data_IF_776625251821
#
_entry.id   IF_776625251821
#
_cell.length_a   1.000
_cell.length_b   1.000
_cell.length_c   1.000
_cell.angle_alpha   90.00
_cell.angle_beta   90.00
_cell.angle_gamma   90.00
#
_symmetry.space_group_name_H-M   'P 1'
#
loop_
_entity.id
_entity.type
_entity.pdbx_description
1 polymer ?
#
# COMPACT_ATOMS: atom_id res chain seq x y z
N UNK A 1 8.33 -24.89 -23.91
CA UNK A 1 9.35 -25.81 -24.92
C UNK A 1 7.91 -27.09 -25.40
N UNK A 2 8.13 -28.27 -24.11
CA UNK A 2 6.77 -29.06 -24.23
C UNK A 2 5.87 -28.79 -24.99
N UNK A 3 4.86 -27.57 -24.33
CA UNK A 3 3.70 -27.07 -24.93
C UNK A 3 3.77 -26.60 -26.25
N UNK A 4 4.86 -26.01 -26.75
CA UNK A 4 5.01 -25.12 -28.31
C UNK A 4 5.42 -26.65 -29.31
N UNK A 5 5.47 -28.18 -28.52
CA UNK A 5 5.68 -29.20 -29.66
C UNK A 5 4.87 -29.59 -29.83
N UNK A 6 3.14 -29.56 -28.89
CA UNK A 6 1.85 -30.26 -29.07
C UNK A 6 1.36 -29.90 -30.01
N UNK A 7 1.59 -28.66 -30.50
CA UNK A 7 0.74 -28.10 -31.52
C UNK A 7 -0.40 -27.66 -31.68
N UNK A 8 -0.70 -27.36 -29.91
CA UNK A 8 -1.50 -26.60 -29.51
C UNK A 8 -1.38 -24.75 -29.51
N UNK A 9 -2.48 -24.45 -29.64
CA UNK A 9 -1.89 -22.94 -30.15
C UNK A 9 -2.95 -22.76 -28.05
N UNK A 10 -2.51 -21.63 -27.96
CA UNK A 10 -2.34 -21.04 -26.61
C UNK A 10 -2.36 -19.84 -25.97
N UNK A 11 -3.07 -19.04 -25.46
CA UNK A 11 -2.50 -17.64 -25.19
C UNK A 11 -1.94 -17.64 -23.35
N UNK A 12 -0.90 -17.06 -23.32
CA UNK A 12 -0.13 -17.00 -21.58
C UNK A 12 -0.29 -15.77 -21.21
N UNK A 13 0.09 -15.50 -20.28
CA UNK A 13 -0.50 -14.16 -19.63
C UNK A 13 0.66 -14.26 -18.13
N UNK A 14 1.30 -13.26 -17.63
CA UNK A 14 2.24 -13.14 -16.37
C UNK A 14 1.08 -12.40 -15.72
N UNK A 15 0.41 -12.65 -14.38
CA UNK A 15 -0.28 -11.91 -13.95
C UNK A 15 0.91 -11.25 -12.12
N UNK A 16 1.04 -9.82 -12.34
CA UNK A 16 2.02 -8.82 -11.37
C UNK A 16 0.93 -8.70 -10.34
N UNK A 17 1.65 -7.93 -9.30
CA UNK A 17 1.07 -7.40 -8.51
C UNK A 17 1.57 -5.69 -8.59
N UNK A 18 0.80 -4.96 -8.11
CA UNK A 18 0.59 -3.77 -8.67
C UNK A 18 1.90 -3.06 -8.50
N UNK A 19 2.52 -3.10 -7.67
CA UNK A 19 3.93 -2.52 -7.22
C UNK A 19 5.41 -2.86 -8.03
N UNK A 20 4.71 -4.52 -9.47
CA UNK A 20 5.83 -4.16 -10.10
C UNK A 20 5.85 -3.27 -11.47
N UNK A 21 4.74 -2.88 -11.21
CA UNK A 21 4.72 -1.35 -12.60
C UNK A 21 4.92 -0.26 -12.52
N UNK A 22 5.20 0.36 -13.21
CA UNK A 22 5.07 1.96 -12.65
C UNK A 22 3.80 2.88 -12.85
N UNK A 23 4.09 3.75 -11.44
CA UNK A 23 2.46 4.33 -11.28
C UNK A 23 2.96 5.46 -12.34
N UNK A 24 2.23 5.97 -13.24
CA UNK A 24 2.00 7.21 -14.20
C UNK A 24 2.04 8.63 -13.36
N UNK A 25 1.04 8.96 -12.69
CA UNK A 25 0.42 9.33 -11.62
C UNK A 25 1.63 9.89 -10.57
N UNK A 26 2.94 8.93 -9.69
CA UNK A 26 3.44 9.45 -8.87
C UNK A 26 4.85 9.51 -9.77
N UNK A 27 4.98 9.12 -11.26
CA UNK A 27 5.93 9.84 -12.03
C UNK A 27 5.91 11.22 -12.56
N UNK A 28 4.50 11.74 -12.62
CA UNK A 28 4.41 12.93 -13.13
C UNK A 28 4.64 14.21 -12.07
N UNK A 29 4.11 13.55 -10.54
CA UNK A 29 4.49 14.10 -8.97
C UNK A 29 6.14 14.32 -9.30
N UNK A 30 7.09 13.57 -9.55
CA UNK A 30 8.29 13.11 -9.50
C UNK A 30 8.70 14.31 -10.39
N UNK A 31 8.28 14.63 -11.72
CA UNK A 31 8.74 15.41 -12.30
C UNK A 31 8.12 16.93 -12.09
N UNK A 32 7.28 16.96 -12.00
CA UNK A 32 6.24 18.48 -11.99
C UNK A 32 7.18 19.13 -10.24
N UNK A 33 8.23 19.30 -9.75
CA UNK A 33 8.67 19.95 -9.07
C UNK A 33 7.88 20.46 -7.96
N UNK A 34 6.42 20.32 -7.74
CA UNK A 34 5.69 20.53 -6.98
C UNK A 34 5.74 19.22 -6.22
N UNK A 35 5.67 20.12 -4.73
CA UNK A 35 5.96 19.71 -3.65
C UNK A 35 5.14 18.83 -3.43
N UNK A 36 5.07 17.09 -3.59
CA UNK A 36 4.14 16.13 -3.09
C UNK A 36 4.18 16.26 -1.78
N UNK A 37 3.13 16.03 -1.14
CA UNK A 37 2.88 15.75 0.17
C UNK A 37 3.68 15.27 0.77
N UNK A 38 4.70 15.15 2.10
CA UNK A 38 5.40 14.21 2.62
C UNK A 38 4.49 12.69 2.70
N UNK A 39 4.88 11.98 1.54
CA UNK A 39 4.36 10.64 1.87
C UNK A 39 4.32 10.03 3.04
N UNK A 40 3.77 10.26 4.30
CA UNK A 40 3.94 9.82 5.72
C UNK A 40 4.50 8.28 5.42
N UNK A 41 5.73 8.33 6.17
CA UNK A 41 5.83 6.86 5.79
C UNK A 41 5.63 6.17 7.17
N UNK A 42 4.84 4.94 6.59
CA UNK A 42 4.53 4.02 7.86
C UNK A 42 4.99 2.98 8.48
N UNK A 43 6.22 2.64 8.11
CA UNK A 43 7.47 1.89 8.23
C UNK A 43 9.01 2.41 8.55
N UNK A 44 9.48 2.31 9.43
CA UNK A 44 10.90 2.71 9.59
C UNK A 44 11.91 2.26 8.24
N UNK A 45 11.74 1.27 7.74
CA UNK A 45 12.34 0.50 7.14
C UNK A 45 12.00 1.05 5.06
N UNK A 46 11.20 2.05 4.84
CA UNK A 46 10.59 2.70 3.91
C UNK A 46 11.40 3.97 3.74
N UNK A 47 12.62 4.16 4.46
CA UNK A 47 12.89 5.54 4.59
C UNK A 47 14.10 5.69 4.02
N UNK A 48 14.82 4.98 3.50
CA UNK A 48 15.63 5.46 2.59
C UNK A 48 15.47 5.76 1.08
N UNK A 49 14.62 6.93 2.01
CA UNK A 49 14.41 8.04 0.03
C UNK A 49 15.11 8.56 -0.55
N UNK A 50 15.86 7.98 -1.72
CA UNK A 50 16.83 8.46 -2.56
C UNK A 50 17.03 9.77 -2.44
N UNK A 51 18.75 9.93 -3.14
CA UNK A 51 19.07 11.32 -3.67
C UNK A 51 18.22 11.70 -4.73
N UNK A 52 17.21 13.03 -4.74
CA UNK A 52 16.28 13.28 -6.10
C UNK A 52 17.53 13.70 -7.12
N UNK A 53 18.33 14.23 -7.01
CA UNK A 53 19.33 14.49 -8.12
C UNK A 53 20.11 13.24 -8.60
N UNK A 54 19.85 11.83 -8.06
CA UNK A 54 20.37 10.72 -8.67
C UNK A 54 19.16 10.20 -9.52
N UNK A 55 17.69 10.21 -8.58
CA UNK A 55 16.84 9.76 -9.36
C UNK A 55 16.39 10.41 -10.77
N UNK A 56 16.27 12.27 -10.74
CA UNK A 56 15.84 12.45 -11.87
C UNK A 56 16.23 12.00 -13.21
N UNK A 57 16.75 12.19 -13.42
CA UNK A 57 17.68 11.68 -14.62
C UNK A 57 17.14 10.40 -14.76
N UNK A 58 16.66 9.21 -14.34
CA UNK A 58 16.12 7.63 -14.50
C UNK A 58 14.50 8.01 -14.76
N UNK A 59 13.98 8.61 -14.11
CA UNK A 59 12.77 9.19 -14.87
C UNK A 59 12.55 9.78 -15.67
N UNK A 60 13.79 10.79 -16.27
CA UNK A 60 13.45 11.26 -17.41
C UNK A 60 13.57 10.18 -18.63
N UNK A 61 14.39 8.90 -18.40
CA UNK A 61 14.66 8.26 -19.82
C UNK A 61 13.39 6.97 -18.87
N UNK A 62 12.71 6.93 -17.77
CA UNK A 62 11.28 6.18 -18.09
C UNK A 62 10.38 6.59 -19.16
N UNK A 63 10.73 7.94 -18.90
CA UNK A 63 9.42 8.84 -19.79
C UNK A 63 9.46 8.60 -21.27
N UNK A 64 11.20 8.44 -21.15
CA UNK A 64 11.31 8.62 -22.94
C UNK A 64 11.23 7.10 -23.22
N UNK A 65 11.99 5.87 -22.25
CA UNK A 65 11.75 4.85 -22.69
C UNK A 65 9.82 4.02 -23.12
N UNK A 66 8.71 4.76 -21.70
CA UNK A 66 7.31 4.90 -22.32
C UNK A 66 6.83 5.09 -23.23
N UNK A 67 7.32 6.21 -23.87
CA UNK A 67 6.70 7.39 -24.94
C UNK A 67 7.33 6.40 -26.15
N UNK A 68 8.85 6.46 -26.70
CA UNK A 68 9.04 5.63 -27.35
C UNK A 68 8.65 3.85 -27.95
N UNK A 69 7.88 3.04 -26.53
CA UNK A 69 7.16 2.22 -26.57
C UNK A 69 8.68 1.18 -26.38
N UNK A 70 9.47 1.12 -26.18
CA UNK A 70 10.89 0.49 -25.50
C UNK A 70 10.71 -0.06 -24.37
N UNK A 71 9.37 0.08 -23.54
CA UNK A 71 9.61 -0.36 -22.37
C UNK A 71 7.83 -0.20 -21.93
N UNK A 72 7.45 -1.36 -21.76
CA UNK A 72 5.83 -1.44 -21.26
C UNK A 72 5.46 -0.76 -19.81
N UNK A 73 6.60 -0.47 -19.12
CA UNK A 73 5.90 0.16 -17.70
C UNK A 73 6.11 -1.08 -16.90
N UNK A 74 6.19 -2.52 -16.83
CA UNK A 74 7.16 -3.71 -15.97
C UNK A 74 8.35 -3.43 -15.55
N UNK A 75 8.49 -3.29 -14.30
CA UNK A 75 10.27 -3.03 -13.97
C UNK A 75 11.05 -4.23 -14.07
N UNK A 76 10.12 -5.77 -14.15
CA UNK A 76 11.29 -6.80 -14.32
C UNK A 76 11.83 -6.70 -15.97
N UNK A 77 11.27 -5.64 -16.98
CA UNK A 77 11.62 -5.88 -17.75
C UNK A 77 12.67 -4.27 -18.48
N UNK A 78 12.61 -3.60 -17.46
CA UNK A 78 13.84 -2.38 -17.00
C UNK A 78 15.17 -2.98 -17.43
N UNK A 79 15.57 -2.15 -18.55
CA UNK A 79 17.11 -2.60 -18.69
C UNK A 79 18.00 -2.16 -18.06
N UNK A 80 18.34 -2.80 -17.11
CA UNK A 80 19.69 -2.46 -16.08
C UNK A 80 19.07 -2.93 -14.51
N UNK A 81 19.71 -2.30 -13.68
CA UNK A 81 19.55 -2.25 -12.25
C UNK A 81 18.57 -0.95 -11.82
N UNK A 82 17.70 -0.86 -10.87
CA UNK A 82 16.87 -0.42 -10.49
C UNK A 82 17.06 -0.24 -8.82
N UNK A 83 17.60 0.93 -8.30
CA UNK A 83 17.42 1.34 -6.80
C UNK A 83 15.83 0.55 -6.41
N UNK A 84 16.23 0.14 -4.76
CA UNK A 84 14.59 -0.09 -4.62
C UNK A 84 14.07 1.32 -4.22
N UNK A 85 14.64 2.08 -3.77
CA UNK A 85 14.35 3.30 -2.99
C UNK A 85 13.76 4.41 -4.31
N UNK A 86 14.17 4.55 -5.60
CA UNK A 86 13.77 4.87 -6.85
C UNK A 86 12.64 4.22 -7.33
N UNK A 87 12.47 2.95 -7.29
CA UNK A 87 10.91 2.27 -7.69
C UNK A 87 9.67 2.36 -7.03
N UNK A 88 10.31 2.53 -5.48
CA UNK A 88 9.34 3.14 -4.53
C UNK A 88 8.58 4.27 -4.74
N UNK A 89 9.45 5.47 -4.84
CA UNK A 89 9.20 6.62 -5.86
C UNK A 89 7.93 6.14 -6.89
N UNK A 90 8.01 5.81 -7.74
CA UNK A 90 7.34 5.55 -9.12
C UNK A 90 6.58 4.35 -8.75
N UNK A 91 5.93 3.41 -8.12
CA UNK A 91 5.55 2.35 -7.88
C UNK A 91 4.41 2.70 -6.96
N UNK A 92 3.20 1.96 -6.90
CA UNK A 92 2.23 2.03 -5.93
C UNK A 92 1.80 0.94 -5.79
N UNK A 93 0.87 0.76 -4.45
CA UNK A 93 0.25 -0.22 -3.88
C UNK A 93 -1.50 -0.41 -4.12
N UNK A 94 -2.13 -1.46 -3.67
CA UNK A 94 -3.63 -1.19 -3.68
C UNK A 94 -4.23 0.33 -2.47
N UNK A 95 -3.81 0.38 -1.80
CA UNK A 95 -3.99 1.35 -0.68
C UNK A 95 -3.97 2.91 -1.26
N UNK A 96 -3.00 2.73 -2.24
CA UNK A 96 -2.52 4.06 -2.22
C UNK A 96 -3.08 4.50 -4.08
N UNK A 97 -3.58 3.37 -4.52
CA UNK A 97 -3.84 3.73 -5.99
C UNK A 97 -5.53 4.06 -6.00
N UNK A 98 -5.72 4.98 -6.86
CA UNK A 98 -7.04 5.47 -6.94
C UNK A 98 -7.74 5.06 -8.27
N UNK A 99 -7.57 3.80 -8.88
CA UNK A 99 -8.10 2.86 -9.92
C UNK A 99 -8.59 3.55 -10.72
N UNK A 100 -9.85 3.27 -11.17
CA UNK A 100 -10.15 3.73 -12.73
C UNK A 100 -10.32 4.91 -12.26
N UNK A 101 -10.27 6.22 -11.61
CA UNK A 101 -10.41 7.64 -11.67
C UNK A 101 -9.01 8.69 -11.64
N UNK A 102 -8.21 7.43 -11.91
CA UNK A 102 -6.86 7.94 -12.11
C UNK A 102 -6.57 8.94 -13.51
N UNK A 103 -6.27 9.80 -13.68
CA UNK A 103 -6.18 10.32 -14.79
C UNK A 103 -5.53 9.74 -15.91
N UNK A 104 -4.35 8.55 -15.44
CA UNK A 104 -3.62 8.12 -16.25
C UNK A 104 -4.20 6.51 -16.61
N UNK A 105 -5.28 6.33 -16.24
CA UNK A 105 -5.68 4.75 -16.42
C UNK A 105 -6.05 4.33 -18.24
N UNK A 106 -5.91 4.87 -18.86
CA UNK A 106 -5.87 4.45 -20.30
C UNK A 106 -4.70 4.29 -20.75
N UNK A 107 -3.22 4.92 -20.15
CA UNK A 107 -2.10 4.38 -20.19
C UNK A 107 -1.11 3.74 -19.17
N UNK A 108 -2.24 2.93 -17.63
CA UNK A 108 -1.81 2.36 -17.00
C UNK A 108 -1.23 1.12 -17.29
N UNK A 109 0.15 0.63 -17.33
CA UNK A 109 0.74 -0.61 -17.82
C UNK A 109 0.12 -1.83 -16.56
N UNK A 110 0.02 -1.43 -15.33
CA UNK A 110 -1.02 -2.43 -14.65
C UNK A 110 -2.26 -2.45 -15.30
N UNK A 111 -3.32 -1.37 -15.46
CA UNK A 111 -4.56 -2.31 -16.02
C UNK A 111 -4.23 -2.76 -17.16
N UNK A 112 -3.69 -1.99 -18.42
CA UNK A 112 -3.23 -3.09 -19.84
C UNK A 112 -2.71 -4.55 -19.18
N UNK A 113 -1.87 -4.56 -18.42
CA UNK A 113 -1.26 -6.51 -18.06
C UNK A 113 -2.45 -7.10 -17.72
N UNK A 114 -3.68 -6.39 -16.84
CA UNK A 114 -4.79 -7.15 -16.24
C UNK A 114 -5.59 -6.86 -17.50
N UNK A 115 -6.04 -6.48 -18.45
CA UNK A 115 -6.84 -6.64 -19.59
C UNK A 115 -6.40 -7.77 -19.91
N UNK A 116 -5.25 -8.14 -20.57
CA UNK A 116 -4.64 -9.21 -20.93
C UNK A 116 -4.66 -10.70 -20.54
N UNK A 117 -5.26 -10.55 -18.80
CA UNK A 117 -5.76 -12.18 -18.36
C UNK A 117 -6.92 -12.77 -18.37
N UNK A 118 -8.03 -11.65 -19.15
CA UNK A 118 -9.45 -12.26 -19.48
C UNK A 118 -9.49 -13.27 -20.68
N UNK A 119 -8.05 -13.23 -21.65
CA UNK A 119 -8.30 -13.88 -22.58
C UNK A 119 -6.73 -15.18 -22.64
N UNK A 120 -6.42 -14.98 -21.61
CA UNK A 120 -5.43 -16.02 -21.29
C UNK A 120 -6.05 -17.61 -20.81
N UNK A 121 -5.43 -18.78 -21.65
CA UNK A 121 -5.75 -19.74 -21.43
C UNK A 121 -4.96 -20.54 -20.28
N UNK A 122 -3.48 -19.73 -19.66
CA UNK A 122 -2.47 -20.13 -18.83
C UNK A 122 -2.23 -19.00 -18.44
N UNK A 123 -2.47 -18.55 -17.20
CA UNK A 123 -2.17 -17.71 -15.99
C UNK A 123 -1.16 -17.98 -15.15
N UNK A 124 0.24 -17.23 -15.16
CA UNK A 124 1.45 -17.43 -14.23
C UNK A 124 1.58 -16.62 -13.67
N UNK A 125 1.38 -16.79 -11.89
CA UNK A 125 1.36 -15.96 -10.78
C UNK A 125 2.36 -16.46 -9.66
N UNK A 126 2.45 -15.44 -8.68
CA UNK A 126 3.07 -16.14 -7.42
C UNK A 126 1.55 -16.53 -6.06
N UNK A 127 2.49 -16.93 -5.50
CA UNK A 127 1.67 -17.53 -4.69
C UNK A 127 0.56 -16.12 -3.30
N UNK A 128 1.63 -15.42 -3.06
CA UNK A 128 0.94 -13.86 -2.71
C UNK A 128 -0.12 -13.16 -3.49
N UNK A 129 -0.15 -13.51 -5.09
CA UNK A 129 -1.36 -12.54 -5.73
C UNK A 129 -2.63 -13.47 -5.68
N UNK A 130 -2.51 -15.17 -6.05
CA UNK A 130 -3.58 -16.05 -5.48
C UNK A 130 -4.34 -15.55 -4.33
N UNK A 131 -3.35 -16.05 -3.21
CA UNK A 131 -4.03 -15.46 -1.50
C UNK A 131 -4.34 -13.89 -1.57
N UNK A 132 -3.96 -12.57 -2.26
CA UNK A 132 -4.44 -11.60 -2.19
C UNK A 132 -6.02 -11.77 -3.12
N UNK A 133 -6.03 -12.59 -4.63
CA UNK A 133 -7.45 -13.03 -4.60
C UNK A 133 -8.23 -13.59 -3.88
N UNK A 134 -8.26 -14.93 -3.39
CA UNK A 134 -8.98 -15.21 -2.70
C UNK A 134 -9.51 -14.45 -1.73
N UNK A 135 -8.37 -12.99 -0.76
CA UNK A 135 -8.91 -12.93 0.07
C UNK A 135 -9.86 -11.74 -0.11
N UNK A 136 -10.09 -11.24 -1.14
CA UNK A 136 -10.85 -10.41 -2.04
C UNK A 136 -12.48 -11.69 -2.35
N UNK A 137 -11.87 -12.62 -2.37
CA UNK A 137 -13.41 -13.65 -2.46
C UNK A 137 -13.57 -14.48 -3.78
N UNK A 138 -12.20 -14.36 -4.49
CA UNK A 138 -11.85 -15.03 -5.48
C UNK A 138 -12.38 -14.35 -7.15
N UNK A 139 -11.90 -14.08 -8.23
CA UNK A 139 -12.11 -14.27 -9.06
C UNK A 139 -12.19 -12.62 -9.44
N UNK A 140 -11.59 -11.65 -8.53
CA UNK A 140 -11.39 -10.20 -8.78
C UNK A 140 -9.86 -9.88 -9.02
N UNK A 141 -8.86 -10.25 -9.21
CA UNK A 141 -7.53 -10.21 -9.65
C UNK A 141 -7.26 -10.99 -10.29
N UNK A 142 -7.63 -12.38 -10.27
CA UNK A 142 -7.57 -13.58 -11.46
C UNK A 142 -8.61 -14.00 -11.90
N UNK A 143 -8.94 -14.94 -12.71
CA UNK A 143 -9.99 -15.59 -13.76
C UNK A 143 -10.22 -16.25 -12.20
N UNK A 144 -11.95 -16.25 -12.32
CA UNK A 144 -13.25 -16.70 -11.49
C UNK A 144 -12.31 -18.73 -10.69
N UNK A 145 -12.44 -18.73 -9.71
CA UNK A 145 -11.84 -20.29 -9.13
C UNK A 145 -13.04 -21.19 -9.93
N UNK A 146 -13.90 -21.21 -10.23
CA UNK A 146 -14.91 -21.96 -10.70
C UNK A 146 -14.12 -22.26 -11.95
N UNK A 147 -13.90 -21.32 -12.37
CA UNK A 147 -13.63 -21.67 -14.27
C UNK A 147 -11.72 -21.75 -14.23
N UNK A 148 -11.33 -22.18 -13.60
CA UNK A 148 -9.75 -22.10 -13.12
C UNK A 148 -9.07 -23.44 -12.57
N UNK A 149 -8.03 -23.79 -13.12
CA UNK A 149 -7.30 -25.46 -12.14
C UNK A 149 -5.92 -24.36 -11.94
N UNK A 150 -6.08 -24.59 -10.74
CA UNK A 150 -4.79 -24.54 -9.74
C UNK A 150 -3.66 -25.38 -9.67
N UNK A 151 -2.32 -24.95 -10.35
CA UNK A 151 -1.43 -25.93 -9.75
C UNK A 151 -0.34 -24.99 -9.36
N UNK A 152 -0.35 -25.48 -8.32
CA UNK A 152 1.07 -24.86 -7.04
C UNK A 152 2.30 -25.81 -7.28
N UNK A 153 3.54 -24.87 -8.09
CA UNK A 153 4.95 -25.25 -8.14
C UNK A 153 5.42 -24.77 -6.63
N UNK A 154 5.69 -25.44 -5.94
CA UNK A 154 6.40 -25.35 -4.23
C UNK A 154 5.87 -25.20 -3.51
N UNK A 155 4.65 -26.02 -3.62
CA UNK A 155 3.43 -26.27 -2.65
C UNK A 155 3.57 -26.23 -1.51
N UNK A 156 5.05 -26.66 -0.60
CA UNK A 156 4.90 -26.59 0.68
C UNK A 156 5.60 -25.37 0.96
N UNK A 157 5.32 -24.37 0.22
CA UNK A 157 5.64 -23.09 1.10
C UNK A 157 4.43 -22.57 1.16
N UNK A 158 3.15 -23.43 0.23
CA UNK A 158 1.98 -22.56 0.72
C UNK A 158 1.43 -22.21 1.94
N UNK A 159 1.18 -23.11 3.01
CA UNK A 159 0.93 -23.11 4.38
C UNK A 159 1.55 -21.63 5.31
N UNK A 160 2.97 -21.52 5.11
CA UNK A 160 4.02 -20.60 5.60
C UNK A 160 3.31 -19.23 4.83
N UNK A 161 3.01 -19.42 3.30
CA UNK A 161 2.71 -18.23 3.02
C UNK A 161 1.06 -17.99 3.48
N UNK A 162 -0.03 -18.57 3.84
CA UNK A 162 -0.92 -18.52 3.98
C UNK A 162 -0.84 -17.54 5.24
N UNK A 163 -0.29 -18.20 6.57
CA UNK A 163 0.06 -17.70 7.83
C UNK A 163 0.35 -16.34 7.61
N UNK A 164 1.16 -16.23 7.20
CA UNK A 164 1.96 -14.51 6.53
C UNK A 164 1.46 -14.12 5.92
N UNK A 165 0.58 -14.28 4.64
CA UNK A 165 -0.59 -13.23 4.19
C UNK A 165 -1.79 -12.61 4.92
N UNK A 166 -2.45 -13.96 5.79
CA UNK A 166 -3.45 -13.95 6.48
C UNK A 166 -3.02 -13.39 7.87
N UNK A 167 -2.02 -12.82 8.18
CA UNK A 167 -1.59 -12.82 9.77
C UNK A 167 -2.11 -10.73 9.51
N UNK A 168 -2.62 -10.67 10.90
CA UNK A 168 -2.37 -9.02 11.34
C UNK A 168 -1.05 -8.71 11.93
N UNK A 169 -0.80 -7.25 11.15
CA UNK A 169 0.47 -6.97 11.94
C UNK A 169 0.30 -5.69 12.38
N UNK A 170 0.78 -5.10 13.71
CA UNK A 170 0.64 -4.31 14.13
C UNK A 170 2.02 -3.51 14.66
N UNK A 171 2.78 -2.41 14.07
CA UNK A 171 3.41 -1.78 14.14
C UNK A 171 3.59 -0.94 15.40
N UNK A 172 3.54 -0.92 16.61
CA UNK A 172 2.95 0.27 17.04
C UNK A 172 4.66 1.42 17.24
N UNK A 173 5.56 0.90 17.32
CA UNK A 173 6.60 1.99 16.85
C UNK A 173 6.52 2.88 15.40
N UNK A 174 6.32 2.50 14.33
CA UNK A 174 5.52 2.91 12.98
C UNK A 174 4.18 3.63 13.13
N UNK A 175 3.34 2.95 13.81
CA UNK A 175 2.42 3.83 13.93
C UNK A 175 2.27 5.20 15.21
N UNK A 176 2.94 4.97 15.82
CA UNK A 176 3.64 6.15 17.18
C UNK A 176 3.80 7.41 16.18
N UNK A 177 4.94 6.83 15.36
CA UNK A 177 5.81 7.91 14.64
C UNK A 177 4.56 8.86 13.29
N UNK A 178 3.76 7.62 12.74
CA UNK A 178 3.06 7.93 12.02
C UNK A 178 1.54 9.14 12.12
N UNK A 179 1.40 8.66 13.48
CA UNK A 179 0.56 9.51 14.17
C UNK A 179 1.02 10.90 14.12
N UNK A 180 2.11 10.74 14.88
CA UNK A 180 2.96 12.19 15.08
C UNK A 180 3.52 13.53 13.86
N UNK A 181 3.29 12.49 12.87
CA UNK A 181 3.50 12.85 11.75
C UNK A 181 2.13 13.70 10.87
N UNK A 182 1.43 13.10 10.62
CA UNK A 182 0.01 13.08 10.58
C UNK A 182 -0.45 14.10 11.46
N UNK A 183 -0.56 14.09 12.86
CA UNK A 183 -0.90 15.11 13.70
C UNK A 183 -0.15 16.42 13.34
N UNK A 184 1.36 16.63 13.04
CA UNK A 184 1.96 17.45 12.67
C UNK A 184 1.43 18.30 11.46
N UNK A 185 1.27 17.38 10.60
CA UNK A 185 0.94 17.89 8.71
C UNK A 185 -0.50 18.73 9.11
N UNK A 186 -1.77 17.96 9.32
CA UNK A 186 -3.01 18.63 9.90
C UNK A 186 -2.19 19.69 10.36
N UNK A 187 -1.89 19.98 11.61
CA UNK A 187 -1.25 21.45 12.25
C UNK A 187 -0.84 22.48 11.54
N UNK A 188 -0.04 22.15 10.51
CA UNK A 188 0.81 23.04 9.73
C UNK A 188 0.01 23.48 8.48
N UNK A 189 -0.86 22.19 7.82
CA UNK A 189 -1.84 22.59 6.62
C UNK A 189 -3.30 23.53 7.02
N UNK A 190 -3.61 23.50 8.72
CA UNK A 190 -4.47 23.95 8.79
C UNK A 190 -5.16 25.35 8.66
N UNK A 191 -3.84 26.15 8.78
CA UNK A 191 -4.17 27.47 8.27
C UNK A 191 -4.73 28.01 6.36
N UNK A 192 -4.00 27.09 5.82
CA UNK A 192 -4.01 27.36 4.29
C UNK A 192 -5.74 26.49 3.86
N UNK A 193 -5.93 25.33 4.90
CA UNK A 193 -7.49 25.11 4.51
C UNK A 193 -8.80 25.78 5.35
N UNK A 194 -7.98 26.32 6.61
CA UNK A 194 -9.06 27.56 7.08
C UNK A 194 -9.65 28.54 5.61
N UNK A 195 -8.13 28.96 5.10
CA UNK A 195 -8.47 29.83 3.65
C UNK A 195 -8.89 29.52 2.46
N UNK A 196 -8.79 28.26 2.27
CA UNK A 196 -9.94 27.62 1.70
C UNK A 196 -11.51 27.45 1.95
N UNK A 197 -11.66 27.90 3.47
CA UNK A 197 -12.99 28.06 3.79
C UNK A 197 -13.47 27.06 4.65
N UNK A 198 -12.38 25.82 5.31
CA UNK A 198 -12.50 24.93 6.28
C UNK A 198 -13.40 25.04 7.74
N UNK A 199 -14.45 24.76 8.22
CA UNK A 199 -15.07 25.12 9.24
C UNK A 199 -13.33 24.78 9.97
N UNK A 200 -13.10 25.62 10.64
CA UNK A 200 -12.02 26.40 11.80
C UNK A 200 -12.20 24.62 13.23
N UNK A 201 -13.63 24.90 13.38
CA UNK A 201 -14.19 23.84 14.80
C UNK A 201 -13.52 22.27 14.15
N UNK A 202 -13.38 21.90 13.43
CA UNK A 202 -13.07 20.44 12.83
C UNK A 202 -11.47 19.97 13.60
N UNK A 203 -10.47 21.29 13.57
CA UNK A 203 -9.46 21.08 14.25
C UNK A 203 -8.94 20.66 15.89
N UNK A 204 -10.01 21.36 16.41
CA UNK A 204 -9.43 20.69 17.80
C UNK A 204 -9.72 19.33 17.86
N UNK A 205 -10.78 19.20 17.07
CA UNK A 205 -11.30 17.52 16.77
C UNK A 205 -10.25 16.62 16.86
N UNK A 206 -9.70 16.97 15.51
CA UNK A 206 -8.81 16.26 14.76
C UNK A 206 -6.99 16.31 15.74
N UNK A 207 -7.19 17.55 16.62
CA UNK A 207 -5.67 17.08 17.32
C UNK A 207 -6.17 16.57 18.38
N UNK A 208 -7.27 16.44 19.15
CA UNK A 208 -7.84 15.41 20.44
C UNK A 208 -7.90 13.99 19.56
N UNK A 209 -8.37 13.70 18.81
CA UNK A 209 -8.54 12.30 18.54
C UNK A 209 -6.62 11.88 18.14
N UNK A 210 -5.76 12.94 17.45
CA UNK A 210 -4.68 12.47 17.58
C UNK A 210 -4.27 12.33 18.95
N UNK A 211 -4.15 12.80 19.73
CA UNK A 211 -3.65 12.56 21.09
C UNK A 211 -3.94 11.52 22.04
N UNK A 212 -4.99 11.19 21.86
CA UNK A 212 -6.20 9.84 22.53
C UNK A 212 -5.28 8.88 21.52
N UNK A 213 -5.12 8.80 20.16
CA UNK A 213 -4.30 7.57 19.66
C UNK A 213 -3.53 7.21 20.11
N UNK A 214 -2.27 8.60 19.91
CA UNK A 214 -1.10 8.32 20.34
C UNK A 214 -0.73 7.44 22.29
N UNK A 215 -1.47 8.31 22.89
CA UNK A 215 -1.57 7.94 24.68
C UNK A 215 -2.20 6.41 24.66
N UNK A 216 -3.34 5.79 23.63
CA UNK A 216 -3.58 4.59 24.00
C UNK A 216 -2.67 3.50 22.99
N UNK A 217 -2.29 4.21 22.10
CA UNK A 217 -1.11 3.19 21.45
C UNK A 217 0.33 3.23 22.11
N UNK A 218 0.26 4.23 22.87
CA UNK A 218 1.76 3.79 24.00
C UNK A 218 1.47 2.67 25.11
N UNK A 219 -0.16 3.06 25.81
CA UNK A 219 -0.29 2.25 26.88
C UNK A 219 -0.54 0.91 26.10
N UNK A 220 -1.10 0.58 24.84
CA UNK A 220 -1.20 -1.16 24.63
C UNK A 220 0.54 -1.45 24.55
N UNK A 221 1.23 -0.86 23.93
CA UNK A 221 2.86 -0.68 23.66
C UNK A 221 3.66 -1.41 24.42
N UNK A 222 3.26 -0.67 25.62
CA UNK A 222 3.81 -1.30 27.40
C UNK A 222 3.32 -1.88 28.04
N UNK A 223 2.03 -2.43 27.79
CA UNK A 223 1.25 -3.49 28.47
C UNK A 223 1.86 -4.76 27.60
N UNK A 224 2.57 -4.44 26.22
CA UNK A 224 2.76 -5.93 25.39
C UNK A 224 4.17 -6.06 25.79
N UNK A 225 4.86 -5.01 25.79
CA UNK A 225 6.27 -5.36 26.74
C UNK A 225 6.31 -5.73 27.88
N UNK A 226 5.18 -5.69 28.81
CA UNK A 226 5.22 -6.24 30.29
C UNK A 226 4.93 -7.61 30.29
N UNK A 227 5.06 -8.41 29.12
CA UNK A 227 4.72 -9.93 28.60
C UNK A 227 6.37 -10.87 28.10
N UNK A 228 6.74 -9.69 28.20
CA UNK A 228 7.99 -10.30 27.68
C UNK A 228 9.17 -9.94 28.94
N UNK A 229 9.85 -11.24 29.21
CA UNK A 229 10.87 -11.61 30.45
C UNK A 229 11.68 -10.68 30.14
N UNK A 230 12.51 -10.62 31.46
CA UNK A 230 13.66 -8.95 31.29
C UNK A 230 15.10 -9.63 30.92
N UNK A 231 14.82 -10.98 30.30
CA UNK A 231 15.43 -11.40 29.43
C UNK A 231 15.61 -12.02 28.02
N UNK A 232 15.06 -10.15 27.09
CA UNK A 232 14.80 -10.27 25.87
C UNK A 232 16.55 -10.01 25.08
N UNK A 233 17.02 -10.70 24.83
CA UNK A 233 17.82 -10.25 23.26
C UNK A 233 17.38 -9.01 22.23
N UNK A 234 17.86 -8.68 21.40
CA UNK A 234 17.45 -8.10 20.37
C UNK A 234 16.06 -8.54 19.84
N UNK A 235 15.81 -10.06 19.81
CA UNK A 235 14.62 -10.11 19.02
C UNK A 235 13.61 -11.81 20.18
N UNK A 236 12.76 -10.46 20.87
CA UNK A 236 12.10 -11.82 22.08
C UNK A 236 10.63 -11.82 21.10
N UNK A 237 10.24 -12.89 21.40
CA UNK A 237 9.27 -13.83 20.52
C UNK A 237 7.97 -14.49 21.29
N UNK A 238 6.87 -13.15 21.92
CA UNK A 238 6.17 -14.07 23.25
C UNK A 238 4.69 -14.86 21.90
N UNK A 239 4.81 -16.08 22.49
CA UNK A 239 3.50 -16.88 22.04
C UNK A 239 1.98 -16.47 23.09
N UNK A 240 1.11 -16.15 23.10
CA UNK A 240 -0.15 -16.02 24.23
C UNK A 240 -0.89 -17.39 24.20
N UNK A 241 -0.75 -17.96 25.30
CA UNK A 241 -1.34 -19.45 25.60
C UNK A 241 -2.34 -19.52 25.21
N UNK A 242 -2.59 -20.95 24.35
CA UNK A 242 -3.80 -21.07 23.60
C UNK A 242 -3.90 -20.25 22.37
N UNK A 243 -3.29 -19.58 22.06
CA UNK A 243 -4.07 -18.27 20.98
C UNK A 243 -4.70 -17.00 21.75
N UNK A 244 -5.14 -17.06 23.34
CA UNK A 244 -6.07 -16.59 23.77
C UNK A 244 -5.46 -15.25 24.34
N UNK A 245 -6.36 -13.79 23.43
CA UNK A 245 -6.04 -12.69 24.06
C UNK A 245 -6.09 -12.22 24.98
N UNK A 246 -5.54 -11.69 26.54
CA UNK A 246 -5.90 -11.34 27.81
C UNK A 246 -7.23 -10.46 27.47
N UNK A 247 -8.32 -10.52 28.81
CA UNK A 247 -9.14 -9.58 28.74
C UNK A 247 -9.04 -8.16 28.51
N UNK A 248 -7.81 -7.47 29.17
CA UNK A 248 -7.10 -6.12 29.37
C UNK A 248 -6.85 -5.74 28.09
N UNK A 249 -6.02 -6.76 27.37
CA UNK A 249 -5.99 -6.26 26.04
C UNK A 249 -7.45 -6.07 25.15
N UNK A 250 -7.81 -6.85 25.36
CA UNK A 250 -8.85 -7.05 24.30
C UNK A 250 -9.61 -5.41 24.69
N UNK A 251 -10.25 -5.27 25.78
CA UNK A 251 -10.70 -3.89 26.07
C UNK A 251 -9.87 -2.87 25.43
N UNK A 252 -8.54 -2.93 25.71
CA UNK A 252 -7.83 -1.73 25.34
C UNK A 252 -7.90 -1.36 23.72
N UNK A 253 -7.58 -2.93 23.09
CA UNK A 253 -7.89 -2.97 21.62
C UNK A 253 -9.26 -2.81 21.04
N UNK A 254 -10.15 -2.57 21.75
CA UNK A 254 -11.83 -2.08 21.27
C UNK A 254 -11.59 -0.58 21.64
N UNK A 255 -10.99 -0.13 22.36
CA UNK A 255 -11.00 1.25 22.61
C UNK A 255 -10.47 1.64 21.72
N UNK A 256 -9.09 1.34 21.52
CA UNK A 256 -8.22 1.98 20.34
C UNK A 256 -8.63 2.20 19.23
N UNK A 257 -9.46 0.35 18.88
CA UNK A 257 -10.10 0.64 17.14
C UNK A 257 -11.50 1.49 17.37
N UNK A 258 -12.10 1.77 18.35
CA UNK A 258 -13.61 2.92 18.39
C UNK A 258 -12.68 4.26 18.03
N UNK A 259 -11.57 4.92 18.59
CA UNK A 259 -10.62 6.18 18.33
C UNK A 259 -10.36 6.09 16.84
N UNK A 260 -9.95 5.04 16.09
CA UNK A 260 -9.82 5.20 14.38
C UNK A 260 -10.80 4.96 13.82
N UNK A 261 -11.86 4.89 14.13
CA UNK A 261 -12.94 4.61 13.30
C UNK A 261 -13.20 6.14 13.41
N UNK A 262 -13.30 6.87 14.69
CA UNK A 262 -14.00 8.29 14.62
C UNK A 262 -12.63 8.77 13.80
N UNK A 263 -11.14 9.10 14.19
CA UNK A 263 -10.37 9.71 13.08
C UNK A 263 -10.60 9.42 11.75
N UNK A 264 -10.88 7.67 11.16
CA UNK A 264 -10.98 7.65 9.77
C UNK A 264 -12.71 8.16 9.30
N UNK A 265 -13.68 8.68 10.16
CA UNK A 265 -14.80 9.35 9.57
C UNK A 265 -14.82 10.93 9.45
N UNK A 266 -14.50 11.87 10.49
CA UNK A 266 -13.45 12.59 10.66
C UNK A 266 -12.39 12.72 9.17
N UNK A 267 -11.43 12.68 8.97
CA UNK A 267 -10.94 11.81 7.48
C UNK A 267 -11.73 12.22 6.74
N UNK A 268 -12.65 11.52 6.54
CA UNK A 268 -13.51 11.35 5.43
C UNK A 268 -14.24 12.65 5.27
N UNK A 269 -14.37 13.03 6.20
CA UNK A 269 -15.21 14.58 5.95
C UNK A 269 -14.48 15.54 5.73
N UNK A 270 -13.46 15.56 6.18
CA UNK A 270 -12.08 16.64 5.65
C UNK A 270 -12.40 16.78 4.14
N UNK A 271 -11.88 15.17 3.78
CA UNK A 271 -11.64 14.91 2.23
C UNK A 271 -12.74 15.76 1.52
N UNK A 272 -13.53 15.07 2.04
CA UNK A 272 -15.12 15.65 0.79
C UNK A 272 -15.30 16.84 1.32
N UNK A 273 -14.72 17.92 2.22
CA UNK A 273 -14.92 18.95 2.35
C UNK A 273 -14.14 19.81 1.50
N UNK A 274 -12.58 19.27 1.00
CA UNK A 274 -11.64 20.00 0.14
C UNK A 274 -11.82 19.61 -1.41
N UNK A 275 -12.51 18.42 -1.62
CA UNK A 275 -13.07 18.15 -2.84
C UNK A 275 -13.92 19.01 -3.52
N UNK A 276 -15.20 18.99 -2.71
CA UNK A 276 -16.10 20.09 -3.07
C UNK A 276 -15.74 21.09 -3.47
N UNK A 277 -15.10 21.58 -2.90
CA UNK A 277 -14.90 23.42 -3.06
C UNK A 277 -12.97 23.37 -4.37
N UNK A 278 -12.30 22.26 -4.74
CA UNK A 278 -11.69 22.46 -6.13
C UNK A 278 -12.88 22.15 -7.16
N UNK A 279 -13.91 21.84 -7.27
CA UNK A 279 -15.11 21.16 -8.30
C UNK A 279 -15.55 23.03 -8.30
N UNK A 280 -15.77 23.86 -7.32
CA UNK A 280 -15.86 24.88 -7.61
C UNK A 280 -15.61 25.97 -7.93
N UNK A 281 -14.05 26.03 -7.54
CA UNK A 281 -13.37 26.94 -8.26
C UNK A 281 -12.38 26.43 -9.57
N UNK A 282 -13.20 25.39 -10.33
CA UNK A 282 -12.91 25.17 -11.65
C UNK A 282 -13.79 25.43 -12.08
#
# INVERSE_FOLDING_TARGET
DVMRNSGLEYETALAKGRGRYICLLKLDHQLSEQVVDPVIPLYPDEFAAPDRALAGPIFDEMVAALGSGRWDGDFDSWPGSLDVGVKRLVSTEQSQCIGRRCPHVSQCSFFRAREGLENADIVVTNHDLVLSDLRLGGGVILPAPEDSFYIFDEGHQLPSKCLNHFALRFHSGATLQGLRDSGRWVESSSADWIKRGLDERIMPTLEALFDDLLERTLQISEAVWLLFPDEGGERAEYRLPHGRVPAEFAEQAAMLLAQWEKLYREAGRLEAMLENRTNETA
#
